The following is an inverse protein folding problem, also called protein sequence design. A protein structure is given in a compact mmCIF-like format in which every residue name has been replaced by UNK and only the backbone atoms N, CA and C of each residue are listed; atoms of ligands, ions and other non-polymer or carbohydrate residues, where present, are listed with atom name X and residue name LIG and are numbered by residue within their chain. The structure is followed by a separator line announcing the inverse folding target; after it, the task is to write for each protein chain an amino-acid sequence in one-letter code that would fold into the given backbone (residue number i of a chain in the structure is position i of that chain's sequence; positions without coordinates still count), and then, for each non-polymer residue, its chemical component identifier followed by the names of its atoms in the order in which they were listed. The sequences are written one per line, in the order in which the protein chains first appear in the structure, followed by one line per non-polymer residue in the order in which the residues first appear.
data_IF_272116990692
#
_entry.id   IF_272116990692
#
_cell.length_a   1.000
_cell.length_b   1.000
_cell.length_c   1.000
_cell.angle_alpha   90.00
_cell.angle_beta   90.00
_cell.angle_gamma   90.00
#
_symmetry.space_group_name_H-M   'P 1'
#
loop_
_entity.id
_entity.type
_entity.pdbx_description
1 polymer ?
#
# COMPACT_ATOMS: atom_id res chain seq x y z
N UNK A 1 15.05 -6.14 -68.58
CA UNK A 1 15.09 -5.11 -68.05
C UNK A 1 14.77 -4.03 -68.90
N UNK A 2 13.78 -3.42 -68.86
CA UNK A 2 13.25 -2.30 -69.24
C UNK A 2 13.55 -0.80 -68.47
N UNK A 3 14.66 -0.42 -69.08
CA UNK A 3 14.82 1.29 -68.66
C UNK A 3 13.95 2.11 -69.30
N UNK A 4 13.41 2.66 -68.37
CA UNK A 4 12.26 4.19 -68.53
C UNK A 4 13.10 5.62 -68.95
N UNK A 5 12.91 6.09 -70.25
CA UNK A 5 13.48 6.97 -70.92
C UNK A 5 12.89 8.16 -70.78
N UNK A 6 13.19 8.72 -69.28
CA UNK A 6 12.59 10.58 -68.93
C UNK A 6 12.95 11.35 -69.85
N UNK A 7 12.40 11.73 -71.30
CA UNK A 7 12.67 13.08 -71.68
C UNK A 7 12.42 14.32 -71.05
N UNK A 8 13.08 15.11 -70.39
CA UNK A 8 12.59 16.25 -69.82
C UNK A 8 13.12 17.27 -71.15
N UNK A 9 12.11 18.39 -71.60
CA UNK A 9 12.00 19.27 -72.36
C UNK A 9 11.77 20.65 -71.72
N UNK A 10 13.03 21.04 -71.49
CA UNK A 10 13.32 22.37 -71.33
C UNK A 10 13.19 23.70 -72.20
N UNK A 11 12.45 23.93 -72.35
CA UNK A 11 11.77 24.88 -73.40
C UNK A 11 12.17 26.46 -73.08
N UNK A 12 13.20 26.85 -72.53
CA UNK A 12 13.81 28.18 -73.06
C UNK A 12 15.19 28.21 -73.03
N UNK A 13 16.18 27.38 -73.34
CA UNK A 13 17.60 27.88 -73.34
C UNK A 13 18.32 27.43 -75.20
N UNK A 14 18.56 28.65 -76.48
CA UNK A 14 19.14 27.91 -76.92
C UNK A 14 21.07 27.67 -76.84
N UNK A 15 21.37 26.43 -77.57
CA UNK A 15 22.50 25.77 -77.29
C UNK A 15 23.42 25.68 -76.01
N UNK A 16 22.85 24.93 -75.42
CA UNK A 16 24.33 24.06 -74.20
C UNK A 16 23.93 22.47 -74.27
N UNK A 17 24.54 21.84 -74.69
CA UNK A 17 24.83 20.35 -74.63
C UNK A 17 23.79 19.80 -73.86
N UNK A 18 22.79 18.75 -74.37
CA UNK A 18 22.01 18.22 -73.91
C UNK A 18 22.85 16.69 -73.45
N UNK A 19 22.83 16.94 -72.21
CA UNK A 19 23.72 15.82 -70.90
C UNK A 19 22.72 14.82 -70.77
N UNK A 20 22.46 13.62 -71.23
CA UNK A 20 21.77 13.08 -70.90
C UNK A 20 22.00 12.35 -69.85
N UNK A 21 20.85 12.91 -68.57
CA UNK A 21 21.14 12.18 -66.96
C UNK A 21 21.11 10.68 -67.70
N UNK A 22 21.80 9.72 -67.21
CA UNK A 22 20.98 8.17 -66.98
C UNK A 22 21.31 7.81 -65.53
N UNK A 23 19.90 8.17 -65.36
CA UNK A 23 19.44 7.45 -64.06
C UNK A 23 19.98 6.07 -63.43
N UNK A 24 20.75 5.65 -62.72
CA UNK A 24 20.62 4.28 -63.17
C UNK A 24 20.52 3.84 -61.62
N UNK A 25 18.75 3.67 -62.20
CA UNK A 25 17.83 2.66 -61.37
C UNK A 25 18.58 1.24 -60.90
N UNK A 26 19.60 1.66 -59.96
CA UNK A 26 20.10 0.55 -59.46
C UNK A 26 18.94 -0.50 -58.17
N UNK A 27 18.35 -1.25 -59.05
CA UNK A 27 16.96 -1.99 -58.47
C UNK A 27 17.47 -2.16 -56.40
N UNK A 28 16.59 -1.04 -55.53
CA UNK A 28 16.79 -1.34 -54.64
C UNK A 28 16.40 -2.66 -54.39
N UNK A 29 17.44 -3.07 -53.50
CA UNK A 29 17.68 -4.61 -52.78
C UNK A 29 17.40 -4.04 -51.20
N UNK A 30 17.02 -4.88 -50.37
CA UNK A 30 16.60 -5.02 -49.38
C UNK A 30 17.90 -5.58 -48.91
N UNK A 31 18.44 -5.00 -48.13
CA UNK A 31 19.41 -5.27 -47.21
C UNK A 31 19.51 -6.33 -46.53
N UNK A 32 18.47 -6.75 -45.42
CA UNK A 32 18.25 -7.12 -44.23
C UNK A 32 17.99 -9.00 -44.78
N UNK A 33 18.27 -9.47 -43.81
CA UNK A 33 17.82 -11.21 -44.23
C UNK A 33 15.90 -11.22 -43.51
N UNK A 34 15.15 -12.04 -44.32
CA UNK A 34 13.93 -12.45 -44.76
C UNK A 34 12.98 -10.43 -44.62
N UNK A 35 13.73 -10.06 -45.52
CA UNK A 35 13.41 -8.67 -46.08
C UNK A 35 12.59 -8.50 -47.65
N UNK A 36 11.48 -8.24 -48.23
CA UNK A 36 11.25 -8.01 -49.41
C UNK A 36 10.73 -6.36 -49.69
N UNK A 37 11.18 -6.19 -50.93
CA UNK A 37 10.53 -4.80 -50.99
C UNK A 37 9.23 -4.78 -51.49
N UNK A 38 8.45 -3.78 -51.01
CA UNK A 38 6.96 -3.53 -51.35
C UNK A 38 7.64 -2.60 -52.71
N UNK A 39 6.94 -3.18 -53.93
CA UNK A 39 7.02 -2.49 -55.10
C UNK A 39 6.03 -1.24 -55.20
N UNK A 40 5.03 -0.91 -54.23
CA UNK A 40 3.97 -0.07 -54.51
C UNK A 40 4.51 1.06 -53.61
N UNK A 41 5.10 0.95 -52.25
CA UNK A 41 5.92 1.81 -51.70
C UNK A 41 6.92 2.21 -51.46
N UNK A 42 7.44 1.77 -52.11
CA UNK A 42 9.35 1.45 -52.60
C UNK A 42 10.37 1.17 -51.13
N UNK A 43 9.41 0.90 -50.21
CA UNK A 43 10.17 0.31 -48.53
C UNK A 43 9.74 -0.94 -48.48
N UNK A 44 10.99 -1.19 -47.45
CA UNK A 44 11.59 -2.84 -47.34
C UNK A 44 10.78 -2.85 -46.32
N UNK A 45 9.94 -4.46 -46.14
CA UNK A 45 9.26 -5.04 -45.70
C UNK A 45 9.52 -6.06 -45.30
N UNK A 46 8.72 -7.02 -43.79
CA UNK A 46 9.22 -8.21 -43.54
C UNK A 46 8.31 -9.51 -44.31
N UNK A 47 9.41 -10.68 -44.44
CA UNK A 47 8.59 -11.30 -45.28
C UNK A 47 7.44 -12.23 -44.52
N UNK A 48 6.54 -12.64 -45.50
CA UNK A 48 5.65 -13.83 -44.49
C UNK A 48 6.17 -14.51 -43.81
N UNK A 49 6.03 -14.98 -42.17
CA UNK A 49 6.29 -15.32 -41.28
C UNK A 49 7.37 -14.88 -40.68
N UNK A 50 8.00 -13.53 -40.42
CA UNK A 50 8.82 -12.77 -40.05
C UNK A 50 8.76 -11.64 -39.51
N UNK A 51 7.81 -11.66 -38.67
CA UNK A 51 6.73 -10.09 -38.67
C UNK A 51 7.60 -9.13 -37.56
N UNK A 52 8.71 -9.33 -37.49
CA UNK A 52 9.31 -8.66 -36.33
C UNK A 52 10.92 -7.91 -36.65
N UNK A 53 11.00 -6.79 -36.38
CA UNK A 53 12.43 -6.04 -37.09
C UNK A 53 12.05 -5.34 -37.60
N UNK A 54 13.34 -4.22 -38.10
CA UNK A 54 13.29 -3.28 -39.16
C UNK A 54 14.37 -2.90 -40.03
N UNK A 55 13.34 -3.39 -41.16
CA UNK A 55 13.64 -3.54 -42.50
C UNK A 55 13.91 -2.12 -43.15
N UNK A 56 13.47 -1.24 -42.52
CA UNK A 56 13.61 0.32 -43.13
C UNK A 56 15.32 0.81 -42.96
N UNK A 57 15.56 0.12 -42.16
CA UNK A 57 17.28 0.74 -41.62
C UNK A 57 18.36 -0.42 -41.97
N UNK A 58 17.83 -1.25 -42.83
CA UNK A 58 18.34 -2.16 -43.73
C UNK A 58 18.60 -3.47 -42.56
N UNK A 59 18.22 -3.46 -41.36
CA UNK A 59 17.78 -4.60 -40.61
C UNK A 59 17.55 -5.98 -40.62
N UNK A 60 17.54 -6.93 -40.04
CA UNK A 60 16.66 -8.52 -40.29
C UNK A 60 15.39 -8.16 -39.87
N UNK A 61 14.38 -9.17 -40.44
CA UNK A 61 13.27 -9.57 -40.14
C UNK A 61 13.27 -11.05 -39.77
N UNK A 62 12.65 -11.05 -38.38
CA UNK A 62 12.93 -12.51 -37.83
C UNK A 62 11.63 -12.99 -37.14
N UNK A 63 11.32 -14.64 -36.73
CA UNK A 63 10.47 -14.83 -36.27
C UNK A 63 10.95 -15.11 -34.31
N UNK A 64 10.35 -15.60 -33.06
CA UNK A 64 10.78 -16.44 -32.28
C UNK A 64 9.63 -17.32 -32.20
N UNK A 65 10.43 -19.07 -32.31
CA UNK A 65 9.71 -20.05 -31.98
C UNK A 65 10.71 -20.76 -31.06
N UNK A 66 9.80 -20.62 -29.77
CA UNK A 66 8.88 -20.62 -29.37
C UNK A 66 8.38 -19.24 -29.29
N UNK A 67 6.75 -19.33 -29.44
CA UNK A 67 6.46 -17.69 -29.16
C UNK A 67 6.21 -16.94 -28.15
N UNK A 68 6.94 -16.05 -28.04
CA UNK A 68 7.33 -15.04 -26.46
C UNK A 68 6.03 -14.86 -26.00
N UNK A 69 6.42 -15.03 -24.46
CA UNK A 69 5.23 -14.67 -23.91
C UNK A 69 4.51 -13.25 -24.08
N UNK A 70 3.44 -12.99 -23.37
CA UNK A 70 2.19 -11.61 -24.14
C UNK A 70 2.94 -10.45 -23.19
N UNK A 71 3.69 -10.58 -22.17
CA UNK A 71 4.89 -9.10 -22.22
C UNK A 71 5.93 -9.07 -22.06
N UNK A 72 6.55 -10.03 -23.36
CA UNK A 72 7.56 -10.27 -23.81
C UNK A 72 8.08 -9.64 -25.36
N UNK A 73 8.62 -9.01 -25.83
CA UNK A 73 9.03 -8.72 -27.35
C UNK A 73 10.37 -9.87 -27.81
N UNK A 74 9.96 -10.28 -28.89
CA UNK A 74 11.09 -10.86 -29.82
C UNK A 74 12.44 -9.74 -30.36
N UNK A 75 13.59 -9.93 -29.67
CA UNK A 75 14.52 -9.32 -30.03
C UNK A 75 15.45 -9.79 -31.22
N UNK A 76 15.16 -10.88 -31.32
CA UNK A 76 16.59 -11.45 -32.28
C UNK A 76 15.48 -13.26 -32.49
N UNK A 77 16.76 -13.58 -33.19
CA UNK A 77 16.05 -14.96 -34.12
C UNK A 77 16.12 -16.10 -32.93
N UNK A 78 14.53 -16.88 -32.46
CA UNK A 78 14.14 -17.33 -30.82
C UNK A 78 14.60 -16.02 -29.90
N UNK A 79 15.02 -15.48 -29.58
CA UNK A 79 14.80 -14.70 -28.38
C UNK A 79 14.11 -13.75 -28.26
N UNK A 80 13.30 -14.13 -26.88
CA UNK A 80 12.43 -13.47 -26.42
C UNK A 80 13.47 -12.79 -24.81
N UNK A 81 12.80 -11.20 -24.91
CA UNK A 81 13.33 -10.64 -23.70
C UNK A 81 11.84 -10.11 -23.41
N UNK A 82 12.06 -10.18 -21.98
CA UNK A 82 10.77 -9.31 -21.42
C UNK A 82 10.62 -7.93 -21.48
N UNK A 83 9.39 -7.17 -21.68
CA UNK A 83 9.08 -5.74 -21.73
C UNK A 83 9.66 -4.96 -20.61
N UNK A 84 10.38 -3.73 -20.70
CA UNK A 84 11.42 -3.21 -19.62
C UNK A 84 10.28 -2.93 -18.44
N UNK A 85 11.39 -3.48 -17.11
CA UNK A 85 10.48 -3.28 -15.98
C UNK A 85 9.96 -4.94 -15.61
N UNK A 86 9.91 -5.77 -16.63
CA UNK A 86 9.73 -7.33 -16.55
C UNK A 86 10.91 -8.04 -15.67
N UNK A 87 10.66 -9.27 -15.37
CA UNK A 87 11.81 -10.18 -15.07
C UNK A 87 11.16 -11.63 -15.48
N UNK A 88 12.04 -12.36 -16.25
CA UNK A 88 11.84 -13.50 -16.32
C UNK A 88 12.25 -14.19 -17.59
N UNK A 89 12.10 -15.15 -18.30
CA UNK A 89 12.86 -16.25 -19.38
C UNK A 89 12.38 -15.82 -20.89
N UNK A 90 11.15 -14.76 -21.10
CA UNK A 90 10.78 -14.23 -21.76
C UNK A 90 9.66 -15.23 -22.88
N UNK A 91 9.79 -16.42 -22.62
CA UNK A 91 9.07 -17.38 -23.28
C UNK A 91 8.01 -18.10 -22.85
N UNK A 92 7.99 -18.42 -20.76
CA UNK A 92 7.17 -18.91 -20.35
C UNK A 92 6.53 -17.72 -19.46
N UNK A 93 7.41 -17.49 -18.62
CA UNK A 93 7.32 -15.85 -17.72
C UNK A 93 8.16 -14.67 -18.03
N UNK A 94 7.11 -13.41 -17.70
CA UNK A 94 7.61 -12.29 -17.73
C UNK A 94 6.84 -11.42 -16.37
N UNK A 95 7.08 -11.19 -15.55
CA UNK A 95 6.47 -10.65 -14.71
C UNK A 95 6.98 -9.51 -13.29
N UNK A 96 6.17 -8.69 -13.09
CA UNK A 96 7.14 -8.03 -12.25
C UNK A 96 8.01 -8.05 -11.65
N UNK A 97 8.81 -7.52 -10.99
CA UNK A 97 10.10 -7.75 -10.00
C UNK A 97 9.51 -8.34 -8.79
N UNK A 98 9.56 -9.25 -7.81
CA UNK A 98 9.44 -9.06 -6.81
C UNK A 98 10.33 -9.24 -5.95
N UNK A 99 10.99 -8.14 -5.08
CA UNK A 99 11.94 -8.80 -3.77
C UNK A 99 11.71 -9.17 -2.88
N UNK A 100 13.14 -10.04 -2.42
CA UNK A 100 13.59 -11.11 -1.77
C UNK A 100 13.84 -10.83 -0.30
N UNK A 101 12.83 -10.09 0.95
CA UNK A 101 13.46 -9.63 2.24
C UNK A 101 14.54 -10.71 2.48
N UNK A 102 15.99 -10.51 2.67
CA UNK A 102 16.75 -11.26 3.79
C UNK A 102 17.09 -10.96 4.98
N UNK A 103 16.88 -9.67 5.40
CA UNK A 103 16.76 -9.49 6.97
C UNK A 103 16.22 -8.17 6.97
N UNK A 104 15.96 -8.21 8.54
CA UNK A 104 15.21 -6.85 8.84
C UNK A 104 15.82 -6.45 10.60
N UNK A 105 16.55 -5.24 10.70
CA UNK A 105 17.01 -4.64 11.65
C UNK A 105 16.64 -3.44 11.88
N UNK A 106 15.82 -3.27 12.78
CA UNK A 106 15.52 -3.90 14.29
C UNK A 106 14.11 -4.86 13.82
N UNK A 107 14.04 -5.45 14.92
CA UNK A 107 12.97 -6.72 14.70
C UNK A 107 11.52 -5.85 15.25
N UNK A 108 12.05 -4.26 15.72
CA UNK A 108 10.72 -4.03 16.76
C UNK A 108 10.79 -2.28 16.48
N UNK A 109 9.65 -1.94 15.69
CA UNK A 109 9.83 -0.10 16.54
C UNK A 109 8.73 0.34 17.51
N UNK A 110 9.76 0.75 17.97
CA UNK A 110 10.01 1.29 19.17
C UNK A 110 8.95 2.99 19.66
N UNK A 111 9.21 3.82 18.48
CA UNK A 111 8.71 5.34 18.29
C UNK A 111 7.88 5.51 16.86
N UNK A 112 7.52 5.76 16.39
CA UNK A 112 7.27 6.95 15.46
C UNK A 112 7.93 6.97 14.40
N UNK A 113 9.40 7.88 15.08
CA UNK A 113 10.61 8.03 14.82
C UNK A 113 12.03 7.11 14.48
N UNK A 114 11.80 5.78 14.66
CA UNK A 114 12.55 4.88 14.64
C UNK A 114 12.40 4.37 13.49
N UNK A 115 13.71 3.52 13.07
CA UNK A 115 13.92 3.21 11.80
C UNK A 115 13.99 2.11 11.35
N UNK A 116 13.43 1.47 10.69
CA UNK A 116 13.90 -0.10 9.99
C UNK A 116 14.97 -0.25 8.80
N UNK A 117 16.31 -0.97 9.24
CA UNK A 117 16.72 -1.43 8.21
C UNK A 117 16.48 -2.28 7.30
N UNK A 118 16.22 -2.48 6.02
CA UNK A 118 15.24 -4.07 5.81
C UNK A 118 16.60 -3.74 4.37
N UNK A 119 17.00 -5.16 4.51
CA UNK A 119 18.44 -5.97 3.35
C UNK A 119 17.21 -6.38 2.50
N UNK A 120 17.41 -6.45 1.34
CA UNK A 120 16.46 -7.13 0.51
C UNK A 120 17.32 -7.57 -1.20
N UNK A 121 17.28 -8.52 -1.86
CA UNK A 121 17.80 -9.07 -3.16
C UNK A 121 16.52 -8.70 -4.04
N UNK A 122 16.85 -8.01 -5.37
CA UNK A 122 16.73 -8.01 -6.24
C UNK A 122 16.71 -8.68 -7.67
N UNK A 123 15.89 -9.39 -8.71
CA UNK A 123 16.16 -9.95 -9.81
C UNK A 123 17.05 -8.48 -10.71
N UNK A 124 16.63 -7.51 -10.58
CA UNK A 124 17.17 -6.41 -11.74
C UNK A 124 17.99 -6.07 -11.32
N UNK A 125 18.86 -5.38 -12.28
CA UNK A 125 20.57 -4.93 -12.06
C UNK A 125 19.97 -3.01 -11.48
N UNK A 126 19.03 -2.85 -12.15
CA UNK A 126 18.99 -1.22 -11.78
C UNK A 126 17.37 -1.42 -11.01
N UNK A 127 17.78 -1.26 -9.70
CA UNK A 127 16.84 -1.02 -8.73
C UNK A 127 16.22 0.70 -8.46
N UNK A 128 15.31 0.27 -8.93
CA UNK A 128 13.97 1.46 -8.42
C UNK A 128 13.72 1.56 -7.27
N UNK A 129 13.67 2.58 -6.63
CA UNK A 129 13.16 3.20 -5.16
C UNK A 129 12.36 1.95 -4.59
N UNK A 130 12.29 1.12 -3.91
CA UNK A 130 11.36 -0.13 -3.43
C UNK A 130 10.31 1.08 -2.02
N UNK A 131 9.16 0.21 -1.89
CA UNK A 131 7.94 0.95 -1.15
C UNK A 131 8.27 -0.20 0.32
N UNK A 132 8.12 0.44 1.33
CA UNK A 132 8.09 -0.72 2.44
C UNK A 132 6.16 -0.32 3.14
N UNK A 133 6.05 -1.90 3.17
CA UNK A 133 4.44 -1.94 3.69
C UNK A 133 4.56 -2.60 5.08
N UNK A 134 4.02 -1.61 5.96
CA UNK A 134 4.15 -2.38 7.55
C UNK A 134 2.26 -2.38 7.87
N UNK A 135 1.94 -3.56 7.66
CA UNK A 135 0.50 -4.13 7.88
C UNK A 135 -0.17 -3.05 6.91
N UNK A 136 -1.10 -2.27 7.34
CA UNK A 136 -2.07 -1.92 6.23
C UNK A 136 -1.93 -0.26 5.66
N UNK A 137 -0.44 -0.04 6.19
CA UNK A 137 0.42 1.28 5.83
C UNK A 137 1.45 1.44 4.69
N UNK A 138 1.22 2.16 3.56
CA UNK A 138 2.49 2.01 2.96
C UNK A 138 3.07 3.32 2.47
N UNK A 139 4.22 3.20 3.00
CA UNK A 139 5.26 4.65 2.68
C UNK A 139 6.43 4.41 2.07
N UNK A 140 7.19 5.38 1.27
CA UNK A 140 8.68 5.29 0.49
C UNK A 140 9.72 5.64 1.89
N UNK A 141 10.88 4.60 1.38
CA UNK A 141 11.87 4.82 2.80
C UNK A 141 12.33 6.01 2.46
N UNK A 142 12.83 6.08 3.44
CA UNK A 142 13.72 7.15 4.29
C UNK A 142 15.05 7.64 3.47
N UNK A 143 15.40 6.53 3.56
CA UNK A 143 17.21 6.30 2.55
C UNK A 143 17.33 5.23 1.73
N UNK A 144 17.60 4.95 0.82
CA UNK A 144 17.83 3.74 -0.21
C UNK A 144 19.17 3.11 -0.73
N UNK A 145 19.61 2.47 -0.84
CA UNK A 145 20.86 1.94 -1.33
C UNK A 145 21.44 0.69 -2.08
N UNK A 146 20.07 0.05 -3.51
CA UNK A 146 20.12 -0.69 -4.00
C UNK A 146 20.30 -1.75 -3.31
N UNK A 147 20.79 -2.73 -2.30
CA UNK A 147 20.70 -3.99 -1.83
C UNK A 147 19.63 -3.41 -0.29
N UNK A 148 19.89 -2.54 0.33
CA UNK A 148 18.94 -1.70 1.23
C UNK A 148 17.92 -1.02 1.48
N UNK A 149 16.76 -0.62 2.20
CA UNK A 149 15.95 0.33 2.26
C UNK A 149 15.84 0.81 4.09
N UNK A 150 16.05 1.90 4.03
CA UNK A 150 15.92 2.41 5.90
C UNK A 150 13.85 2.55 5.52
N UNK A 151 13.13 2.10 6.12
CA UNK A 151 12.16 2.62 6.47
C UNK A 151 11.81 2.87 7.65
N UNK A 152 11.05 4.58 7.59
CA UNK A 152 10.13 5.19 9.13
C UNK A 152 9.13 4.27 9.48
N UNK A 153 9.02 3.79 11.20
CA UNK A 153 8.23 3.38 11.79
C UNK A 153 6.69 4.09 11.40
N UNK A 154 5.95 3.53 11.14
CA UNK A 154 4.60 4.28 11.05
C UNK A 154 4.02 4.60 12.65
N UNK A 155 2.70 5.32 13.15
CA UNK A 155 1.98 5.56 13.91
C UNK A 155 0.72 4.51 14.12
N UNK A 156 1.54 3.25 14.56
CA UNK A 156 0.81 2.06 14.38
C UNK A 156 0.02 1.58 15.88
N UNK A 157 -1.25 0.88 16.24
CA UNK A 157 -1.19 0.46 17.35
C UNK A 157 -0.47 -0.72 17.96
N UNK A 158 -0.26 -1.61 19.17
CA UNK A 158 0.52 -1.95 19.88
C UNK A 158 0.06 -3.47 19.16
N UNK A 159 1.00 -4.59 18.63
CA UNK A 159 0.96 -5.50 18.07
C UNK A 159 2.16 -5.75 17.13
N UNK A 160 1.78 -7.23 16.35
CA UNK A 160 2.76 -8.17 15.86
C UNK A 160 2.04 -7.38 14.06
N UNK A 161 3.15 -6.78 13.01
CA UNK A 161 2.35 -6.46 11.79
C UNK A 161 3.82 -7.21 11.10
N UNK A 162 3.05 -7.59 9.83
CA UNK A 162 3.33 -8.12 8.63
C UNK A 162 4.55 -6.98 7.70
N UNK A 163 5.72 -6.95 7.49
CA UNK A 163 6.24 -6.17 7.12
C UNK A 163 6.86 -7.13 5.69
N UNK A 164 6.58 -5.84 4.46
CA UNK A 164 6.53 -6.06 2.69
C UNK A 164 7.21 -5.27 2.30
N UNK A 165 7.72 -5.50 1.02
CA UNK A 165 8.14 -4.88 0.23
C UNK A 165 8.09 -5.15 -1.13
N UNK A 166 8.18 -3.65 -1.93
CA UNK A 166 8.04 -3.79 -3.43
C UNK A 166 8.61 -2.63 -4.24
N UNK A 167 8.44 -2.87 -5.38
CA UNK A 167 9.16 -1.48 -6.37
C UNK A 167 8.34 -0.81 -6.97
N UNK A 168 6.56 -1.21 -7.10
CA UNK A 168 5.61 -0.87 -7.73
C UNK A 168 3.99 -0.78 -6.84
N UNK A 169 4.63 -0.76 -5.91
CA UNK A 169 3.18 -0.66 -4.65
C UNK A 169 2.43 -2.41 -4.99
N UNK A 170 2.43 -2.73 -5.91
CA UNK A 170 0.92 -3.91 -6.37
C UNK A 170 1.77 -4.87 -6.02
N UNK A 171 2.86 -5.03 -6.69
CA UNK A 171 3.91 -6.45 -6.04
C UNK A 171 4.78 -6.67 -4.78
N UNK A 172 3.93 -7.06 -3.83
CA UNK A 172 5.27 -7.37 -2.78
C UNK A 172 6.05 -8.59 -2.63
N UNK A 173 6.71 -8.58 -1.89
CA UNK A 173 8.01 -9.41 -1.22
C UNK A 173 6.40 -10.83 -0.96
N UNK A 174 7.17 -11.98 -1.40
CA UNK A 174 6.39 -13.46 -1.04
C UNK A 174 6.66 -13.58 0.57
N UNK A 175 7.74 -13.25 0.85
CA UNK A 175 8.02 -12.91 2.32
C UNK A 175 7.36 -12.96 2.94
N UNK A 176 6.98 -12.79 4.51
CA UNK A 176 6.04 -12.16 5.47
C UNK A 176 7.10 -11.80 6.70
N UNK A 177 7.59 -10.80 6.86
CA UNK A 177 8.53 -10.79 7.88
C UNK A 177 7.57 -10.11 9.23
N UNK A 178 7.98 -10.03 10.46
CA UNK A 178 7.13 -9.81 11.17
C UNK A 178 7.69 -8.87 12.15
N UNK A 179 6.70 -7.32 12.38
CA UNK A 179 7.55 -6.77 13.27
C UNK A 179 6.73 -6.35 14.48
N UNK A 180 6.85 -6.33 15.81
CA UNK A 180 6.77 -5.71 17.35
C UNK A 180 6.71 -4.60 16.92
N UNK A 181 5.64 -4.00 17.57
CA UNK A 181 5.21 -3.03 17.62
C UNK A 181 4.83 -2.77 19.49
N UNK A 182 6.43 -2.95 20.36
CA UNK A 182 5.65 -2.87 22.10
C UNK A 182 4.84 -2.36 22.50
N UNK A 183 4.09 -3.26 23.26
CA UNK A 183 3.08 -2.28 24.56
C UNK A 183 4.61 -1.69 25.33
N UNK A 184 4.27 0.23 25.39
CA UNK A 184 4.69 0.57 26.20
C UNK A 184 4.42 -0.05 27.85
N UNK A 185 4.93 -0.87 28.59
CA UNK A 185 5.27 -1.30 29.49
C UNK A 185 4.58 -0.16 30.79
N UNK A 186 3.89 0.93 30.38
CA UNK A 186 3.27 2.11 31.10
C UNK A 186 2.23 1.10 32.14
N UNK A 187 1.87 1.60 33.43
CA UNK A 187 0.98 0.93 33.89
C UNK A 187 -0.68 0.99 33.47
N UNK A 188 -0.72 -0.30 32.71
CA UNK A 188 -2.12 -0.84 32.15
C UNK A 188 -3.19 0.11 32.92
N UNK A 189 -3.62 0.41 31.78
CA UNK A 189 -5.22 1.26 32.13
C UNK A 189 -6.13 0.20 33.43
N UNK A 190 -5.82 -0.96 33.51
CA UNK A 190 -5.69 -1.61 35.03
C UNK A 190 -5.33 -1.25 36.22
N UNK A 191 -4.32 -0.29 36.23
CA UNK A 191 -4.07 0.27 37.52
C UNK A 191 -4.39 1.25 37.49
N UNK A 192 -5.19 1.86 36.94
CA UNK A 192 -6.00 3.27 37.06
C UNK A 192 -7.14 2.83 37.65
N UNK A 193 -7.37 1.90 36.63
CA UNK A 193 -9.18 1.72 37.13
C UNK A 193 -9.14 0.89 38.43
N UNK A 194 -8.05 -0.19 38.95
CA UNK A 194 -7.46 -0.19 40.57
C UNK A 194 -7.92 0.99 41.43
N UNK A 195 -7.08 2.22 41.14
CA UNK A 195 -6.72 3.66 41.88
C UNK A 195 -7.96 4.06 42.01
N UNK A 196 -8.92 3.84 40.72
CA UNK A 196 -10.48 4.92 40.76
C UNK A 196 -11.06 3.75 41.57
N UNK A 197 -11.30 2.63 41.45
CA UNK A 197 -12.33 1.74 42.53
C UNK A 197 -11.62 1.82 44.25
N UNK A 198 -10.10 1.48 44.52
CA UNK A 198 -10.25 2.02 45.91
C UNK A 198 -10.17 3.29 45.84
N UNK A 199 -10.34 4.42 45.49
CA UNK A 199 -10.81 5.46 46.05
C UNK A 199 -12.35 5.83 45.88
N UNK A 200 -13.22 5.64 45.29
CA UNK A 200 -14.52 4.91 45.08
C UNK A 200 -14.94 4.42 46.76
N UNK A 201 -14.37 3.13 46.99
CA UNK A 201 -14.63 2.16 48.40
C UNK A 201 -14.02 3.23 49.33
N UNK A 202 -12.82 3.60 48.82
CA UNK A 202 -12.41 4.39 50.54
C UNK A 202 -13.88 5.56 51.00
N UNK A 203 -14.36 6.48 49.98
CA UNK A 203 -15.37 7.33 49.98
C UNK A 203 -16.64 6.62 50.41
N UNK A 204 -17.16 5.54 50.28
CA UNK A 204 -18.46 4.53 50.35
C UNK A 204 -17.92 3.97 51.54
N UNK A 205 -16.95 4.14 52.30
CA UNK A 205 -16.63 3.25 54.08
C UNK A 205 -16.46 4.84 54.64
N UNK A 206 -15.68 5.66 54.17
CA UNK A 206 -16.17 7.29 54.85
C UNK A 206 -17.09 7.54 54.83
N UNK A 207 -18.68 7.70 54.01
CA UNK A 207 -19.58 8.11 53.93
C UNK A 207 -20.74 7.12 55.13
N UNK A 208 -20.03 5.94 55.16
CA UNK A 208 -20.84 4.86 55.80
C UNK A 208 -20.65 4.95 57.54
N UNK A 209 -19.23 5.39 57.93
CA UNK A 209 -18.80 5.95 59.04
C UNK A 209 -19.30 7.05 59.32
N UNK A 210 -19.60 8.10 58.96
CA UNK A 210 -20.38 9.57 59.17
C UNK A 210 -21.72 8.97 58.93
N UNK A 211 -22.29 8.52 58.41
CA UNK A 211 -23.55 7.70 58.63
C UNK A 211 -23.96 7.44 60.19
N UNK A 212 -23.57 6.10 60.58
CA UNK A 212 -23.37 5.37 61.42
C UNK A 212 -23.08 6.50 62.73
N UNK A 213 -22.32 7.35 62.66
CA UNK A 213 -22.20 8.49 63.88
C UNK A 213 -23.03 9.54 63.98
N UNK A 214 -23.64 9.82 63.06
CA UNK A 214 -25.15 10.94 63.00
C UNK A 214 -25.85 9.83 63.69
N UNK A 215 -25.96 8.65 63.25
CA UNK A 215 -27.29 8.01 64.38
C UNK A 215 -26.70 7.90 65.82
N UNK A 216 -25.59 8.02 66.16
CA UNK A 216 -25.56 7.62 67.58
C UNK A 216 -26.07 8.80 68.43
N UNK A 217 -26.17 10.41 67.78
CA UNK A 217 -26.14 11.51 68.43
C UNK A 217 -27.69 11.28 68.74
N UNK A 218 -28.81 10.92 67.36
CA UNK A 218 -30.10 11.28 67.62
C UNK A 218 -30.58 10.61 68.94
N UNK A 219 -30.28 9.32 69.07
CA UNK A 219 -30.53 8.36 70.43
C UNK A 219 -30.42 8.94 71.50
N UNK A 220 -29.62 9.67 71.96
CA UNK A 220 -29.40 10.41 73.43
C UNK A 220 -30.21 11.44 74.09
N UNK A 221 -31.45 11.58 73.23
CA UNK A 221 -32.30 12.53 74.30
C UNK A 221 -33.50 13.22 74.43
N UNK A 222 -33.87 11.70 74.24
CA UNK A 222 -35.74 11.18 74.57
C UNK A 222 -35.38 10.86 76.07
N UNK A 223 -35.27 11.99 76.66
CA UNK A 223 -35.11 11.98 78.17
C UNK A 223 -37.14 12.24 78.49
N UNK A 224 -37.83 11.54 78.81
CA UNK A 224 -39.40 10.73 79.46
C UNK A 224 -39.98 12.18 79.49
N UNK A 225 -41.19 12.28 78.32
CA UNK A 225 -42.33 13.23 78.85
C UNK A 225 -43.34 12.62 78.84
N UNK A 226 -43.94 12.29 79.58
CA UNK A 226 -45.23 11.17 79.86
C UNK A 226 -46.14 12.43 79.62
N UNK A 227 -47.15 12.36 78.46
CA UNK A 227 -48.51 13.31 78.38
C UNK A 227 -49.68 12.77 77.99
N UNK A 228 -50.53 13.03 79.02
CA UNK A 228 -52.38 12.14 78.90
C UNK A 228 -52.68 11.99 77.84
N UNK A 229 -53.31 10.84 77.96
CA UNK A 229 -54.45 10.64 76.76
C UNK A 229 -55.60 11.79 76.72
N UNK A 230 -56.14 11.55 75.54
CA UNK A 230 -57.07 12.55 75.16
C UNK A 230 -57.10 13.54 74.53
N UNK A 231 -57.31 13.64 73.14
CA UNK A 231 -58.37 14.65 72.36
C UNK A 231 -58.55 13.74 70.92
N UNK A 232 -59.73 13.63 70.42
CA UNK A 232 -60.33 12.90 69.40
C UNK A 232 -60.48 14.96 67.97
N UNK A 233 -59.93 14.68 67.28
CA UNK A 233 -60.58 14.28 65.71
C UNK A 233 -60.13 15.28 64.61
N UNK A 234 -60.46 14.40 63.77
CA UNK A 234 -60.46 15.33 62.12
C UNK A 234 -59.18 15.76 61.10
N UNK A 235 -59.34 15.19 60.30
CA UNK A 235 -59.26 14.90 58.68
C UNK A 235 -58.25 16.13 58.65
N UNK A 236 -56.90 16.20 58.07
CA UNK A 236 -56.77 16.28 56.31
C UNK A 236 -56.37 15.16 55.59
N UNK A 237 -56.48 14.78 54.21
CA UNK A 237 -56.31 13.85 53.33
C UNK A 237 -54.56 14.39 52.72
N UNK A 238 -53.90 13.26 53.23
CA UNK A 238 -52.21 13.39 52.63
C UNK A 238 -52.57 12.21 51.52
N UNK A 239 -51.72 13.35 50.61
CA UNK A 239 -51.56 12.55 49.17
C UNK A 239 -50.72 11.88 49.01
N UNK A 240 -49.86 10.68 49.41
CA UNK A 240 -48.56 10.34 49.73
C UNK A 240 -48.20 10.14 47.94
N UNK A 241 -47.50 10.87 47.39
CA UNK A 241 -46.77 10.75 46.15
C UNK A 241 -45.49 10.12 46.56
N UNK A 242 -45.06 8.49 47.19
CA UNK A 242 -44.28 7.45 46.84
C UNK A 242 -43.23 7.46 45.86
N UNK A 243 -42.77 8.42 45.68
CA UNK A 243 -41.76 8.39 44.34
C UNK A 243 -40.13 8.50 45.14
N UNK A 244 -39.93 7.65 46.26
CA UNK A 244 -38.53 7.46 46.59
C UNK A 244 -38.07 6.59 45.65
N UNK A 245 -38.42 5.87 44.28
CA UNK A 245 -38.10 4.85 43.02
C UNK A 245 -37.44 5.38 42.36
N UNK A 246 -37.14 7.08 42.48
CA UNK A 246 -36.50 7.92 40.97
C UNK A 246 -35.17 7.41 40.84
N UNK A 247 -34.28 7.93 42.20
CA UNK A 247 -33.15 8.03 42.37
C UNK A 247 -32.08 6.51 41.66
N UNK A 248 -32.86 5.48 42.63
CA UNK A 248 -32.15 4.31 42.01
C UNK A 248 -32.14 3.73 40.66
N UNK A 249 -33.40 4.04 39.65
CA UNK A 249 -33.70 3.97 38.33
C UNK A 249 -32.92 4.84 37.78
N UNK A 250 -32.53 5.83 38.04
CA UNK A 250 -31.48 6.87 37.56
C UNK A 250 -29.79 6.39 37.46
N UNK A 251 -29.73 5.95 38.59
CA UNK A 251 -28.55 5.63 38.92
C UNK A 251 -28.33 3.72 38.36
N UNK A 252 -28.89 2.84 38.05
CA UNK A 252 -29.22 1.81 37.43
C UNK A 252 -29.15 2.09 36.07
N UNK A 253 -29.55 2.86 34.85
CA UNK A 253 -29.65 3.23 33.58
C UNK A 253 -28.23 3.54 33.51
N UNK A 254 -27.92 4.56 34.35
CA UNK A 254 -26.24 4.60 33.63
C UNK A 254 -25.09 3.91 33.73
N UNK A 255 -25.30 2.63 34.87
CA UNK A 255 -24.44 1.60 35.20
C UNK A 255 -24.25 0.79 33.99
N UNK A 256 -25.54 0.09 33.18
CA UNK A 256 -26.01 -1.05 32.54
C UNK A 256 -25.99 -0.43 30.87
N UNK A 257 -26.47 0.91 30.94
CA UNK A 257 -25.89 1.50 29.47
C UNK A 257 -24.46 1.61 28.50
#
# INVERSE_FOLDING_TARGET
MLGAIIRIKLSSFPSLLSKTIYVNTAKLACKGNNTELDEQFNICICKAGFPFGNPENGGDCFRCDPKCHEKAICTSMDKCTCKPGLVGDGIKDCDYPRPTIVSVKPHKCENTDSFLTVVYKSQQVNTTMPYCKIGPSIYPPSEFNGSHAICSCPPLFKGNYSLEISFNKLHWSKQKFTINFPTDDSPAPEVFVYIILCVIISVLIYFIIWCIQKTSWSNGDDGDQILPLNKWHMNQIQHDSNDDGSIFKFIFNLIIG
#
